data_IF_066379087179
#
_entry.id   IF_066379087179
#
_cell.length_a   1.000
_cell.length_b   1.000
_cell.length_c   1.000
_cell.angle_alpha   90.00
_cell.angle_beta   90.00
_cell.angle_gamma   90.00
#
_symmetry.space_group_name_H-M   'P 1'
#
loop_
_entity.id
_entity.type
_entity.pdbx_description
1 polymer ?
#
# COMPACT_ATOMS: atom_id res chain seq x y z
N UNK A 1 16.03 43.27 23.12
CA UNK A 1 14.90 43.71 23.09
C UNK A 1 14.38 41.88 22.52
N UNK A 2 13.36 41.71 23.16
CA UNK A 2 13.17 40.07 22.89
C UNK A 2 11.84 40.33 21.98
N UNK A 3 11.59 40.06 20.70
CA UNK A 3 10.96 40.13 19.48
C UNK A 3 9.77 38.59 19.79
N UNK A 4 8.63 38.99 21.03
CA UNK A 4 7.51 37.91 20.71
C UNK A 4 6.98 37.73 19.29
N UNK A 5 7.50 36.76 18.47
CA UNK A 5 6.22 36.29 17.56
C UNK A 5 5.34 35.95 17.76
N UNK A 6 4.14 36.88 16.99
CA UNK A 6 2.80 36.38 17.51
C UNK A 6 2.06 35.51 16.71
N UNK A 7 1.37 34.56 17.65
CA UNK A 7 1.04 32.99 16.73
C UNK A 7 0.20 33.87 16.16
N UNK A 8 0.32 33.00 14.76
CA UNK A 8 -0.71 33.12 13.38
C UNK A 8 -2.11 33.35 14.04
N UNK A 9 -3.24 33.94 13.58
CA UNK A 9 -4.52 33.50 13.43
C UNK A 9 -5.18 32.83 12.12
N UNK A 10 -5.83 31.77 12.54
CA UNK A 10 -5.92 30.67 11.54
C UNK A 10 -7.62 30.56 11.52
N UNK A 11 -7.82 30.63 10.58
CA UNK A 11 -9.57 30.93 10.36
C UNK A 11 -10.07 29.21 10.73
N UNK A 12 -11.34 29.87 11.56
CA UNK A 12 -11.93 28.97 12.55
C UNK A 12 -12.33 27.42 10.95
N UNK A 13 -12.63 27.51 10.05
CA UNK A 13 -12.85 26.67 8.93
C UNK A 13 -12.17 26.20 7.94
N UNK A 14 -10.53 26.33 8.37
CA UNK A 14 -9.34 26.21 8.27
C UNK A 14 -8.98 25.14 8.99
N UNK A 15 -9.30 25.21 10.18
CA UNK A 15 -8.89 24.28 11.31
C UNK A 15 -9.57 23.27 11.51
N UNK A 16 -11.51 23.27 11.06
CA UNK A 16 -12.02 22.36 11.24
C UNK A 16 -11.83 21.27 9.76
N UNK A 17 -11.56 22.26 8.63
CA UNK A 17 -10.91 21.06 7.58
C UNK A 17 -9.60 20.34 7.45
N UNK A 18 -9.05 20.72 8.45
CA UNK A 18 -7.87 20.18 8.94
C UNK A 18 -8.21 19.43 9.80
N UNK A 19 -9.40 19.05 10.84
CA UNK A 19 -9.09 18.17 11.62
C UNK A 19 -10.12 17.32 11.23
N UNK A 20 -10.75 16.94 10.08
CA UNK A 20 -11.32 16.14 9.03
C UNK A 20 -10.48 15.18 8.49
N UNK A 21 -9.23 15.60 8.46
CA UNK A 21 -8.22 15.08 7.93
C UNK A 21 -7.23 14.42 9.02
N UNK A 22 -6.81 14.81 10.17
CA UNK A 22 -6.96 13.94 11.52
C UNK A 22 -7.14 13.08 11.61
N UNK A 23 -8.55 13.02 11.71
CA UNK A 23 -9.30 11.59 11.96
C UNK A 23 -8.82 10.64 11.06
N UNK A 24 -7.76 10.07 11.52
CA UNK A 24 -7.45 8.40 10.85
C UNK A 24 -6.31 8.54 9.18
N UNK A 25 -5.24 8.75 9.33
CA UNK A 25 -4.20 8.11 8.85
C UNK A 25 -4.23 7.04 9.01
N UNK A 26 -5.17 5.85 9.47
CA UNK A 26 -4.93 4.58 9.53
C UNK A 26 -4.33 4.19 7.95
N UNK A 27 -2.90 3.47 8.24
CA UNK A 27 -2.29 2.86 7.16
C UNK A 27 -2.21 0.98 7.40
N UNK A 28 -2.61 0.75 6.29
CA UNK A 28 -2.29 -1.15 5.87
C UNK A 28 -1.14 -1.30 5.65
N UNK A 29 -0.31 -2.25 6.26
CA UNK A 29 0.95 -2.30 5.70
C UNK A 29 1.34 -3.96 5.65
N UNK A 30 1.90 -4.15 3.91
CA UNK A 30 2.02 -5.16 3.60
C UNK A 30 3.08 -5.82 3.05
N UNK A 31 3.82 -6.65 4.26
CA UNK A 31 5.11 -6.85 3.40
C UNK A 31 4.92 -8.25 2.43
N UNK A 32 5.51 -8.04 1.30
CA UNK A 32 5.43 -8.94 0.30
C UNK A 32 6.49 -9.85 0.29
N UNK A 33 6.10 -11.22 0.07
CA UNK A 33 7.51 -12.35 -0.70
C UNK A 33 6.81 -12.68 -1.99
N UNK A 34 7.83 -12.19 -2.20
CA UNK A 34 8.25 -12.97 -4.03
C UNK A 34 8.54 -14.08 -3.94
N UNK A 35 8.56 -15.09 -4.12
CA UNK A 35 9.21 -16.50 -3.99
C UNK A 35 10.29 -16.66 -4.69
N UNK A 36 11.05 -17.26 -3.84
CA UNK A 36 12.22 -17.78 -4.66
C UNK A 36 12.17 -18.69 -5.85
N UNK A 37 12.87 -18.60 -7.07
CA UNK A 37 12.34 -18.94 -8.19
C UNK A 37 13.71 -19.39 -8.89
N UNK A 38 13.86 -20.42 -9.85
CA UNK A 38 15.15 -20.91 -10.32
C UNK A 38 14.93 -20.64 -11.36
N UNK A 39 13.83 -19.50 -12.46
CA UNK A 39 14.46 -18.97 -13.39
C UNK A 39 15.23 -17.86 -12.95
N UNK A 40 16.41 -17.85 -14.19
CA UNK A 40 17.33 -16.71 -13.81
C UNK A 40 16.62 -15.31 -14.77
N UNK A 41 17.05 -14.09 -13.98
CA UNK A 41 16.28 -13.30 -14.48
C UNK A 41 14.81 -12.61 -14.47
N UNK A 42 14.48 -12.53 -13.48
CA UNK A 42 12.99 -12.08 -12.56
C UNK A 42 13.11 -10.74 -12.45
N UNK A 43 12.69 -10.42 -13.52
CA UNK A 43 12.39 -8.47 -13.08
C UNK A 43 10.80 -8.47 -12.55
N UNK A 44 10.84 -7.70 -11.12
CA UNK A 44 9.30 -7.08 -10.99
C UNK A 44 9.40 -5.78 -10.55
N UNK A 45 8.17 -5.50 -10.53
CA UNK A 45 7.88 -4.00 -9.83
C UNK A 45 6.35 -3.55 -9.52
N UNK A 46 6.07 -2.50 -9.25
CA UNK A 46 4.67 -2.73 -9.25
C UNK A 46 4.11 -1.25 -9.58
N UNK A 47 2.97 -1.41 -9.49
CA UNK A 47 1.95 -0.23 -10.10
C UNK A 47 1.80 1.10 -9.35
N UNK A 48 1.53 2.23 -9.77
CA UNK A 48 0.65 3.27 -8.70
C UNK A 48 -0.76 2.70 -8.33
N UNK A 49 -1.02 2.08 -9.51
CA UNK A 49 -2.74 1.19 -9.86
C UNK A 49 -2.53 0.18 -9.20
N UNK A 50 -1.76 -0.19 -8.04
CA UNK A 50 -1.96 -1.15 -6.93
C UNK A 50 -2.91 -0.82 -5.53
N UNK A 51 -4.21 -1.71 -5.13
CA UNK A 51 -5.10 -1.46 -4.08
C UNK A 51 -5.12 -2.57 -3.71
N UNK A 52 -5.50 -2.46 -2.10
CA UNK A 52 -6.43 -2.80 -1.35
C UNK A 52 -7.63 -2.82 -1.39
N UNK A 53 -8.69 -3.91 -2.27
CA UNK A 53 -9.83 -3.85 -2.51
C UNK A 53 -11.15 -4.39 -1.08
N UNK A 54 -11.65 -3.69 -0.77
CA UNK A 54 -12.77 -4.12 0.20
C UNK A 54 -13.64 -5.17 -0.13
N UNK A 55 -13.96 -6.48 0.12
CA UNK A 55 -14.90 -7.27 0.07
C UNK A 55 -15.90 -7.41 -0.08
N UNK A 56 -16.46 -6.09 1.20
CA UNK A 56 -17.49 -6.05 1.76
C UNK A 56 -18.77 -4.66 1.09
N UNK A 57 -17.30 -3.57 0.67
CA UNK A 57 -17.89 -2.57 -0.18
C UNK A 57 -16.94 -2.02 -1.00
N UNK A 58 -17.56 -0.71 -1.78
CA UNK A 58 -16.93 -0.65 -3.16
C UNK A 58 -15.61 0.37 -2.29
N UNK A 59 -15.20 0.23 -1.29
CA UNK A 59 -13.75 0.71 -0.91
C UNK A 59 -12.75 0.21 -1.73
N UNK A 60 -11.45 1.17 -1.95
CA UNK A 60 -10.53 0.95 -2.32
C UNK A 60 -9.06 1.88 -1.60
N UNK A 61 -8.54 1.32 -0.72
CA UNK A 61 -7.01 1.73 0.16
C UNK A 61 -6.43 2.14 -0.99
N UNK A 62 -5.58 3.16 -0.96
CA UNK A 62 -4.93 3.79 -2.39
C UNK A 62 -3.19 3.34 -1.88
N UNK A 63 -2.05 2.99 -3.00
CA UNK A 63 -0.45 2.70 -2.76
C UNK A 63 -0.41 4.25 -2.17
N UNK A 64 0.47 4.41 -0.82
CA UNK A 64 0.96 5.46 -0.52
C UNK A 64 2.64 5.40 -0.92
N UNK A 65 2.89 4.35 -0.18
CA UNK A 65 4.34 3.98 -0.76
C UNK A 65 4.78 2.46 -0.93
N UNK A 66 5.94 2.43 -1.43
CA UNK A 66 6.34 1.36 -1.62
C UNK A 66 8.11 1.12 -1.41
N UNK A 67 8.48 0.13 -0.56
CA UNK A 67 10.21 0.67 0.11
C UNK A 67 10.62 -1.64 -0.22
N UNK A 68 11.97 -1.46 -0.71
CA UNK A 68 12.74 -2.07 -1.19
C UNK A 68 11.94 -3.17 -3.08
N UNK A 69 11.17 -2.09 -3.48
CA UNK A 69 10.96 -2.19 -4.70
C UNK A 69 10.72 -1.18 -6.01
N UNK A 70 10.79 -1.25 -7.23
CA UNK A 70 10.13 0.21 -8.07
C UNK A 70 9.24 0.14 -8.58
N UNK A 71 9.01 1.12 -8.50
CA UNK A 71 7.49 1.89 -9.72
C UNK A 71 7.39 1.63 -10.46
N UNK A 72 6.80 0.74 -11.38
CA UNK A 72 6.51 1.28 -12.93
C UNK A 72 6.81 2.41 -13.61
N UNK A 73 7.80 2.55 -14.57
CA UNK A 73 8.26 1.64 -15.59
C UNK A 73 9.61 0.96 -14.95
N UNK A 74 10.25 1.61 -13.89
CA UNK A 74 11.30 0.88 -13.61
C UNK A 74 11.11 -0.48 -12.72
N UNK A 75 12.34 -0.99 -13.35
CA UNK A 75 12.10 -3.00 -12.81
C UNK A 75 13.64 -2.89 -12.16
N UNK A 76 12.86 -4.42 -10.64
CA UNK A 76 14.17 -4.68 -9.87
C UNK A 76 14.48 -6.02 -10.25
N UNK A 77 15.43 -6.01 -9.54
CA UNK A 77 16.12 -7.42 -10.37
C UNK A 77 16.17 -8.27 -9.14
N UNK A 78 15.24 -9.46 -9.05
CA UNK A 78 15.19 -10.64 -8.21
C UNK A 78 16.45 -11.35 -8.53
N UNK A 79 16.77 -11.55 -6.71
CA UNK A 79 18.17 -12.48 -6.86
C UNK A 79 17.68 -13.81 -7.00
N UNK A 80 18.64 -14.85 -7.64
CA UNK A 80 17.85 -16.14 -7.97
C UNK A 80 18.45 -16.98 -6.60
N UNK A 81 17.28 -17.80 -6.68
CA UNK A 81 17.16 -18.68 -5.59
C UNK A 81 16.82 -18.04 -4.20
N UNK A 82 16.25 -16.72 -4.14
CA UNK A 82 16.23 -15.75 -2.81
C UNK A 82 14.71 -15.64 -3.03
N UNK A 83 13.90 -15.98 -1.66
CA UNK A 83 12.82 -14.85 -1.32
C UNK A 83 13.24 -13.37 -1.39
N UNK A 84 12.18 -12.47 -2.29
CA UNK A 84 12.49 -11.07 -2.19
C UNK A 84 11.63 -10.63 -1.87
N UNK A 85 11.60 -9.55 -0.58
CA UNK A 85 11.03 -9.32 -0.22
C UNK A 85 10.90 -7.87 -0.30
N UNK A 86 9.46 -6.92 -0.02
CA UNK A 86 9.30 -5.71 -0.12
C UNK A 86 8.14 -5.20 0.65
N UNK A 87 7.96 -3.61 1.02
CA UNK A 87 6.81 -3.41 1.61
C UNK A 87 5.70 -2.32 1.03
N UNK A 88 4.62 -2.81 1.02
CA UNK A 88 4.04 -1.53 0.57
C UNK A 88 3.16 -1.04 1.79
N UNK A 89 2.82 0.23 1.65
CA UNK A 89 1.99 0.88 2.26
C UNK A 89 0.52 1.69 1.42
N UNK A 90 -0.55 1.45 2.52
CA UNK A 90 -1.94 1.79 1.70
C UNK A 90 -2.63 2.79 2.71
N UNK A 91 -3.79 3.38 2.18
CA UNK A 91 -4.25 4.41 3.19
C UNK A 91 -5.23 2.87 3.95
N UNK A 92 -6.15 3.74 4.57
CA UNK A 92 -6.65 3.19 5.69
C UNK A 92 -7.75 2.00 5.04
N UNK A 93 -8.18 1.07 5.85
CA UNK A 93 -9.89 0.41 5.13
C UNK A 93 -10.55 0.60 6.06
N UNK A 94 -11.48 0.71 5.46
CA UNK A 94 -13.12 1.29 6.17
C UNK A 94 -13.31 0.15 7.67
N UNK A 95 -13.59 1.23 8.75
CA UNK A 95 -13.75 0.11 10.00
C UNK A 95 -14.63 -1.08 9.88
N UNK A 96 -15.42 -1.25 9.11
CA UNK A 96 -16.86 -3.24 8.48
C UNK A 96 -15.74 -3.61 8.05
N UNK A 97 -14.47 -3.20 7.39
CA UNK A 97 -13.54 -3.87 6.12
C UNK A 97 -13.83 -5.61 7.19
N UNK A 98 -13.92 -6.57 6.55
CA UNK A 98 -13.12 -7.93 7.57
C UNK A 98 -12.22 -8.87 6.54
N UNK A 99 -12.38 -8.48 5.34
CA UNK A 99 -11.28 -8.94 4.32
C UNK A 99 -11.23 -8.07 3.35
N UNK A 100 -9.99 -7.93 2.55
CA UNK A 100 -10.07 -7.63 0.97
C UNK A 100 -8.66 -8.08 0.77
N UNK A 101 -8.80 -7.92 -1.26
CA UNK A 101 -7.94 -8.60 -1.58
C UNK A 101 -6.72 -7.26 -2.29
N UNK A 102 -5.48 -7.71 -2.30
CA UNK A 102 -4.08 -7.35 -2.74
C UNK A 102 -4.34 -7.03 -4.48
N UNK A 103 -4.43 -6.13 -5.10
CA UNK A 103 -4.16 -6.08 -6.81
C UNK A 103 -4.16 -5.07 -7.28
N UNK A 104 -3.35 -5.44 -8.02
CA UNK A 104 -3.05 -4.46 -9.21
C UNK A 104 -3.99 -4.58 -10.75
N UNK A 105 -3.83 -2.81 -10.78
CA UNK A 105 -5.17 -2.65 -12.37
C UNK A 105 -4.18 -2.33 -12.81
N UNK A 106 -3.86 -2.82 -13.86
CA UNK A 106 -3.01 -2.99 -15.01
C UNK A 106 -3.88 -3.09 -16.17
N UNK A 107 -3.02 -2.51 -17.15
CA UNK A 107 -3.91 -2.88 -18.68
C UNK A 107 -3.20 -4.26 -19.41
N UNK A 108 -1.99 -4.78 -18.63
CA UNK A 108 -1.39 -5.86 -19.16
C UNK A 108 -1.92 -7.01 -18.28
N UNK A 109 -1.84 -8.45 -18.50
CA UNK A 109 -1.30 -9.95 -17.78
C UNK A 109 -0.26 -9.51 -16.59
N UNK A 110 -0.24 -10.65 -15.66
CA UNK A 110 0.51 -10.70 -15.27
C UNK A 110 0.78 -9.39 -13.82
N UNK A 111 -0.29 -8.96 -13.43
CA UNK A 111 -0.54 -8.04 -12.36
C UNK A 111 -0.62 -8.98 -10.75
N UNK A 112 -0.19 -8.50 -10.44
CA UNK A 112 -0.22 -9.38 -8.97
C UNK A 112 -1.61 -8.92 -8.17
N UNK A 113 -1.88 -10.35 -7.59
CA UNK A 113 -3.04 -10.73 -6.72
C UNK A 113 -2.66 -11.05 -5.48
N UNK A 114 -3.43 -10.83 -4.62
CA UNK A 114 -3.73 -11.76 -3.15
C UNK A 114 -5.03 -11.56 -2.73
N UNK A 115 -5.86 -12.76 -2.98
CA UNK A 115 -7.09 -12.67 -2.42
C UNK A 115 -7.59 -13.03 -1.04
N UNK A 116 -8.71 -12.37 -0.57
CA UNK A 116 -9.35 -12.93 0.55
C UNK A 116 -8.42 -12.97 1.98
N UNK A 117 -7.31 -11.98 2.13
CA UNK A 117 -6.57 -11.24 2.97
C UNK A 117 -7.61 -11.15 4.44
N UNK A 118 -7.45 -12.12 5.50
CA UNK A 118 -8.18 -11.88 6.43
C UNK A 118 -7.85 -10.50 7.53
N UNK A 119 -8.82 -9.44 7.61
CA UNK A 119 -8.54 -8.22 8.07
C UNK A 119 -7.57 -8.09 10.10
N UNK A 120 -6.86 -7.60 10.91
CA UNK A 120 -6.60 -8.04 11.73
C UNK A 120 -6.24 -6.78 12.46
N UNK A 121 -6.29 -6.39 13.48
CA UNK A 121 -6.30 -5.02 14.52
C UNK A 121 -4.93 -4.45 14.11
N UNK A 122 -3.80 -5.23 13.75
CA UNK A 122 -2.49 -4.25 13.44
C UNK A 122 -2.51 -3.37 12.29
N UNK A 123 -3.21 -3.96 11.23
CA UNK A 123 -3.71 -3.48 9.45
C UNK A 123 -2.18 -3.61 8.95
N UNK A 124 -1.23 -4.79 9.84
CA UNK A 124 -0.44 -5.29 9.33
C UNK A 124 -0.06 -6.82 8.74
N UNK A 125 0.26 -6.99 7.79
CA UNK A 125 0.36 -8.31 7.06
C UNK A 125 1.46 -9.13 6.51
N UNK A 126 1.59 -10.46 6.19
CA UNK A 126 2.71 -11.11 5.27
C UNK A 126 1.99 -12.06 4.56
N UNK A 127 2.23 -11.55 3.41
CA UNK A 127 1.58 -12.47 1.75
C UNK A 127 2.77 -12.77 1.06
N UNK A 128 2.24 -13.87 0.52
CA UNK A 128 3.22 -14.48 -0.85
C UNK A 128 2.56 -13.84 -2.05
N UNK A 129 2.96 -13.37 -2.78
CA UNK A 129 2.56 -12.99 -4.04
C UNK A 129 2.58 -13.88 -5.10
N UNK A 130 2.10 -14.07 -6.35
CA UNK A 130 2.25 -15.02 -7.10
C UNK A 130 1.91 -14.13 -8.53
N UNK A 131 2.04 -14.29 -9.67
CA UNK A 131 2.04 -13.40 -10.74
C UNK A 131 0.31 -14.52 -11.40
N UNK A 132 -0.93 -13.55 -11.48
CA UNK A 132 -2.07 -14.23 -12.37
C UNK A 132 -1.41 -14.18 -13.75
N UNK A 133 -1.52 -15.01 -14.44
CA UNK A 133 -1.70 -15.48 -15.75
C UNK A 133 -2.82 -15.91 -16.57
#
# INVERSE_FOLDING_TARGET
MSDTLVKPIIAKELLESLQTKIEEEKQVIVHCCFPASPFLGNLIRIWNSTYLFDNNSDHKSKLIHAENITISPNWTVVPFMKDFWFTLIFSGLPRDCRSFDLREVIPEEGGFVVESIKRNSLDVYRVKISESY
#
